data_IF_301616689153
#
_entry.id   IF_301616689153
#
_cell.length_a   1.000
_cell.length_b   1.000
_cell.length_c   1.000
_cell.angle_alpha   90.00
_cell.angle_beta   90.00
_cell.angle_gamma   90.00
#
_symmetry.space_group_name_H-M   'P 1'
#
loop_
_entity.id
_entity.type
_entity.pdbx_description
1 polymer ?
#
# COMPACT_ATOMS: atom_id res chain seq x y z
N UNK A 1 66.55 -38.54 14.00
CA UNK A 1 67.06 -37.08 13.94
C UNK A 1 66.95 -36.60 13.06
N UNK A 2 65.48 -35.42 12.89
CA UNK A 2 65.40 -34.56 12.08
C UNK A 2 65.66 -33.32 12.14
N UNK A 3 66.53 -32.70 11.90
CA UNK A 3 66.71 -30.85 11.81
C UNK A 3 65.52 -30.16 11.57
N UNK A 4 64.98 -29.61 12.14
CA UNK A 4 64.08 -28.29 11.16
C UNK A 4 64.92 -27.03 10.74
N UNK A 5 65.03 -27.42 9.89
CA UNK A 5 65.50 -26.10 9.39
C UNK A 5 64.87 -24.81 9.09
N UNK A 6 64.35 -24.09 9.89
CA UNK A 6 63.55 -22.85 9.76
C UNK A 6 64.60 -21.82 8.66
N UNK A 7 63.82 -22.53 7.56
CA UNK A 7 64.56 -21.67 6.65
C UNK A 7 63.95 -20.35 6.63
N UNK A 8 65.44 -19.02 6.42
CA UNK A 8 65.64 -17.81 6.82
C UNK A 8 64.53 -17.66 5.47
N UNK A 9 63.42 -16.44 6.07
CA UNK A 9 62.79 -16.12 4.86
C UNK A 9 63.76 -15.61 3.71
N UNK A 10 62.74 -16.34 2.40
CA UNK A 10 63.90 -15.80 1.23
C UNK A 10 64.47 -14.86 0.71
N UNK A 11 65.35 -14.85 0.56
CA UNK A 11 66.32 -13.31 -0.03
C UNK A 11 65.71 -12.39 -1.09
N UNK A 12 64.63 -12.64 -1.90
CA UNK A 12 63.82 -12.32 -2.73
C UNK A 12 62.71 -11.56 -2.15
N UNK A 13 62.01 -12.14 -0.82
CA UNK A 13 61.36 -11.56 0.09
C UNK A 13 61.91 -10.82 1.37
N UNK A 14 63.10 -10.18 0.91
CA UNK A 14 64.00 -9.04 1.85
C UNK A 14 63.65 -7.64 1.17
N UNK A 15 63.52 -8.20 0.05
CA UNK A 15 63.24 -6.83 -1.48
C UNK A 15 62.30 -6.12 -1.51
N UNK A 16 61.02 -7.36 -0.76
CA UNK A 16 59.74 -6.40 -1.22
C UNK A 16 59.32 -5.58 -0.18
N UNK A 17 59.01 -4.48 -1.28
CA UNK A 17 59.17 -2.98 -0.57
C UNK A 17 57.54 -3.14 -0.51
N UNK A 18 57.17 -2.20 1.09
CA UNK A 18 55.71 -2.16 1.30
C UNK A 18 55.02 -1.92 0.41
N UNK A 19 55.42 -0.89 -0.52
CA UNK A 19 54.15 -0.69 -1.79
C UNK A 19 53.83 -1.31 -2.62
N UNK A 20 54.88 -2.53 -2.96
CA UNK A 20 53.97 -3.96 -3.35
C UNK A 20 52.84 -4.47 -2.89
N UNK A 21 52.50 -4.15 -2.04
CA UNK A 21 51.01 -4.54 -1.22
C UNK A 21 50.12 -3.90 -1.59
N UNK A 22 50.28 -2.36 -1.88
CA UNK A 22 49.43 -0.93 -1.70
C UNK A 22 48.67 -1.10 -3.09
N UNK A 23 49.22 -2.09 -4.47
CA UNK A 23 48.76 -1.85 -5.42
C UNK A 23 47.58 -2.63 -5.48
N UNK A 24 47.75 -4.18 -4.78
CA UNK A 24 46.38 -5.19 -5.12
C UNK A 24 45.74 -4.96 -4.07
N UNK A 25 45.74 -4.20 -2.88
CA UNK A 25 44.36 -3.14 -2.31
C UNK A 25 44.18 -2.34 -2.64
N UNK A 26 44.78 -1.27 -3.63
CA UNK A 26 43.50 -0.12 -4.28
C UNK A 26 42.87 -0.68 -4.88
N UNK A 27 43.52 -1.60 -5.90
CA UNK A 27 42.77 -2.10 -6.81
C UNK A 27 41.45 -2.71 -6.63
N UNK A 28 41.38 -3.77 -4.96
CA UNK A 28 40.53 -4.33 -4.75
C UNK A 28 39.85 -3.30 -4.17
N UNK A 29 40.07 -2.50 -3.74
CA UNK A 29 39.28 -1.06 -2.79
C UNK A 29 38.25 -0.80 -4.31
N UNK A 30 38.85 -0.47 -5.24
CA UNK A 30 38.64 0.29 -6.15
C UNK A 30 37.07 -0.55 -6.97
N UNK A 31 37.44 -1.88 -7.22
CA UNK A 31 36.64 -2.74 -7.44
C UNK A 31 35.66 -3.00 -6.41
N UNK A 32 35.69 -2.97 -5.37
CA UNK A 32 34.38 -3.18 -4.08
C UNK A 32 33.76 -2.31 -4.45
N UNK A 33 34.39 -0.73 -4.49
CA UNK A 33 33.47 0.13 -4.64
C UNK A 33 32.50 0.55 -5.65
N UNK A 34 32.98 -0.11 -6.69
CA UNK A 34 31.98 -0.12 -7.57
C UNK A 34 31.39 -1.32 -7.63
N UNK A 35 31.31 -2.40 -7.55
CA UNK A 35 30.38 -3.63 -6.79
C UNK A 35 29.09 -3.12 -5.97
N UNK A 36 29.83 -2.44 -4.60
CA UNK A 36 28.84 -2.03 -4.19
C UNK A 36 28.06 -0.62 -4.23
N UNK A 37 28.53 0.36 -5.23
CA UNK A 37 27.84 1.33 -5.58
C UNK A 37 26.58 0.52 -6.54
N UNK A 38 26.98 -0.08 -7.70
CA UNK A 38 25.99 -0.84 -8.34
C UNK A 38 25.18 -1.33 -7.49
N UNK A 39 25.35 -2.07 -7.27
CA UNK A 39 24.16 -3.22 -5.92
C UNK A 39 23.75 -1.58 -5.26
N UNK A 40 23.78 -0.81 -4.53
CA UNK A 40 22.84 0.57 -4.09
C UNK A 40 22.02 0.60 -4.95
N UNK A 41 22.67 1.48 -6.20
CA UNK A 41 21.98 1.99 -7.04
C UNK A 41 20.58 0.81 -7.55
N UNK A 42 21.01 -0.31 -7.86
CA UNK A 42 20.03 -1.23 -7.75
C UNK A 42 18.75 -1.91 -6.70
N UNK A 43 19.69 -1.76 -6.09
CA UNK A 43 18.52 -2.00 -4.34
C UNK A 43 17.42 -0.72 -4.21
N UNK A 44 18.40 0.29 -4.41
CA UNK A 44 17.62 1.56 -4.13
C UNK A 44 16.76 1.86 -5.28
N UNK A 45 16.46 1.73 -6.65
CA UNK A 45 15.10 1.88 -7.30
C UNK A 45 14.54 0.51 -7.05
N UNK A 46 14.78 -0.35 -6.84
CA UNK A 46 14.02 -1.48 -6.54
C UNK A 46 13.33 -0.72 -5.49
N UNK A 47 13.21 -0.14 -4.34
CA UNK A 47 12.58 0.14 -3.22
C UNK A 47 12.00 1.60 -3.43
N UNK A 48 12.40 1.96 -4.27
CA UNK A 48 11.66 3.28 -5.31
C UNK A 48 10.20 2.30 -5.70
N UNK A 49 10.53 1.25 -6.86
CA UNK A 49 9.50 1.14 -7.37
C UNK A 49 8.50 0.18 -6.20
N UNK A 50 8.84 -0.44 -5.70
CA UNK A 50 8.13 -1.18 -4.41
C UNK A 50 7.16 0.23 -3.61
N UNK A 51 7.81 1.29 -3.13
CA UNK A 51 7.13 1.78 -2.72
C UNK A 51 5.74 2.63 -3.74
N UNK A 52 6.07 3.14 -4.87
CA UNK A 52 5.49 3.20 -5.85
C UNK A 52 4.14 2.04 -5.92
N UNK A 53 4.71 1.14 -6.05
CA UNK A 53 3.74 -0.01 -6.00
C UNK A 53 2.74 -0.43 -5.00
N UNK A 54 2.94 0.28 -3.74
CA UNK A 54 2.70 -0.15 -2.41
C UNK A 54 1.97 0.87 -2.52
N UNK A 55 2.49 2.11 -2.52
CA UNK A 55 1.06 3.25 -2.69
C UNK A 55 -0.16 3.07 -3.37
N UNK A 56 -0.13 2.52 -4.78
CA UNK A 56 -0.93 1.66 -6.10
C UNK A 56 -1.59 1.59 -5.18
N UNK A 57 -1.64 0.02 -4.86
CA UNK A 57 -2.08 -0.81 -4.01
C UNK A 57 -3.02 -0.33 -2.70
N UNK A 58 -2.36 0.40 -1.97
CA UNK A 58 -3.14 1.35 -1.08
C UNK A 58 -4.32 2.26 -1.40
N UNK A 59 -3.69 3.00 -2.45
CA UNK A 59 -4.82 3.70 -3.49
C UNK A 59 -6.19 2.53 -3.77
N UNK A 60 -5.89 1.98 -4.08
CA UNK A 60 -7.01 0.98 -4.85
C UNK A 60 -7.63 0.51 -3.76
N UNK A 61 -7.22 -0.23 -3.21
CA UNK A 61 -7.98 -0.75 -1.71
C UNK A 61 -8.58 0.57 -0.82
N UNK A 62 -8.08 1.95 -0.75
CA UNK A 62 -8.85 2.79 -0.79
C UNK A 62 -9.89 3.34 -1.16
N UNK A 63 -9.91 3.51 -2.87
CA UNK A 63 -10.91 3.43 -3.38
C UNK A 63 -11.88 2.06 -3.71
N UNK A 64 -11.60 0.76 -3.41
CA UNK A 64 -12.27 -0.29 -3.09
C UNK A 64 -13.06 0.07 -2.21
N UNK A 65 -12.69 0.25 -0.75
CA UNK A 65 -12.88 0.40 0.23
C UNK A 65 -14.52 1.43 0.31
N UNK A 66 -14.19 3.06 -0.06
CA UNK A 66 -14.93 3.67 -0.76
C UNK A 66 -16.00 3.28 -1.66
N UNK A 67 -15.67 2.76 -2.42
CA UNK A 67 -16.87 1.94 -3.20
C UNK A 67 -17.33 1.00 -2.48
N UNK A 68 -17.22 0.42 -1.58
CA UNK A 68 -17.89 -0.88 -1.26
C UNK A 68 -18.82 0.11 0.22
N UNK A 69 -18.71 1.12 0.07
CA UNK A 69 -19.32 1.95 0.83
C UNK A 69 -20.53 2.16 0.43
N UNK A 70 -20.65 2.48 -0.89
CA UNK A 70 -21.72 2.78 -1.41
C UNK A 70 -22.46 1.88 -1.88
N UNK A 71 -23.51 0.82 -1.37
CA UNK A 71 -23.82 -0.38 -1.75
C UNK A 71 -24.50 -0.23 -3.18
N UNK A 72 -23.74 -0.56 -3.76
CA UNK A 72 -24.14 -0.15 -5.67
C UNK A 72 -25.70 -0.93 -5.92
N UNK A 73 -25.47 -2.24 -5.12
CA UNK A 73 -27.24 -3.26 -5.95
C UNK A 73 -28.43 -2.08 -5.06
N UNK A 74 -28.19 -1.75 -3.95
CA UNK A 74 -29.47 -0.99 -3.38
C UNK A 74 -29.58 0.42 -3.51
N UNK A 75 -28.30 0.89 -4.67
CA UNK A 75 -28.60 2.27 -5.46
C UNK A 75 -29.26 2.10 -6.54
N UNK A 76 -28.58 1.03 -7.09
CA UNK A 76 -29.64 0.67 -8.46
C UNK A 76 -30.92 0.21 -8.51
N UNK A 77 -31.62 -0.41 -7.82
CA UNK A 77 -32.56 -0.76 -6.61
C UNK A 77 -33.55 0.12 -6.56
N UNK A 78 -32.69 1.15 -5.82
CA UNK A 78 -33.72 2.39 -5.91
C UNK A 78 -33.86 3.18 -6.71
N UNK A 79 -32.96 3.54 -7.77
CA UNK A 79 -33.25 4.01 -9.02
C UNK A 79 -34.30 3.69 -9.67
N UNK A 80 -34.00 2.19 -9.97
CA UNK A 80 -35.27 1.45 -10.87
C UNK A 80 -36.90 1.83 -10.28
N UNK A 81 -36.86 1.39 -8.94
CA UNK A 81 -38.10 2.04 -8.20
C UNK A 81 -38.51 3.37 -8.37
N UNK A 82 -37.50 3.79 -8.10
CA UNK A 82 -38.08 5.66 -8.39
C UNK A 82 -38.26 5.35 -9.93
N UNK A 83 -37.47 5.15 -10.93
CA UNK A 83 -37.94 4.96 -12.33
C UNK A 83 -39.44 4.81 -12.69
N UNK A 84 -39.79 3.96 -12.09
CA UNK A 84 -41.34 3.29 -11.98
C UNK A 84 -42.19 4.31 -11.50
N UNK A 85 -41.82 4.78 -10.06
CA UNK A 85 -42.86 5.72 -9.90
C UNK A 85 -43.10 7.29 -9.95
N UNK A 86 -41.78 7.42 -10.65
CA UNK A 86 -41.88 8.63 -11.49
C UNK A 86 -42.90 8.90 -12.32
N UNK A 87 -43.90 7.26 -13.09
CA UNK A 87 -44.42 7.83 -14.36
C UNK A 87 -45.84 7.28 -13.96
N UNK A 88 -46.19 5.86 -12.81
CA UNK A 88 -47.25 5.87 -12.00
C UNK A 88 -47.71 6.78 -11.11
N UNK A 89 -46.62 7.05 -9.67
CA UNK A 89 -47.28 8.51 -8.97
C UNK A 89 -46.15 9.16 -8.53
N UNK A 90 -46.14 10.29 -9.33
CA UNK A 90 -45.22 11.61 -8.85
C UNK A 90 -45.05 12.05 -7.42
N UNK A 91 -46.04 11.87 -6.76
CA UNK A 91 -45.99 12.22 -5.69
C UNK A 91 -45.57 11.36 -4.69
N UNK A 92 -45.50 9.82 -4.90
CA UNK A 92 -44.90 8.69 -4.06
C UNK A 92 -43.35 8.86 -4.76
N UNK A 93 -43.05 9.29 -5.87
CA UNK A 93 -41.75 9.51 -6.31
C UNK A 93 -40.99 10.58 -5.51
N UNK A 94 -41.45 11.37 -5.35
CA UNK A 94 -41.03 12.99 -4.48
C UNK A 94 -40.85 12.26 -3.27
N UNK A 95 -42.25 11.81 -2.64
CA UNK A 95 -41.66 10.85 -1.11
C UNK A 95 -40.44 9.74 -0.87
N UNK A 96 -40.34 9.35 -1.83
CA UNK A 96 -39.52 8.68 -2.00
C UNK A 96 -38.03 9.00 -2.44
N UNK A 97 -37.47 10.12 -3.13
CA UNK A 97 -36.09 10.68 -2.94
C UNK A 97 -35.98 11.29 -2.14
N UNK A 98 -37.08 11.58 -1.37
CA UNK A 98 -36.15 12.17 0.37
C UNK A 98 -35.93 11.30 1.32
N UNK A 99 -37.11 10.45 1.69
CA UNK A 99 -36.62 9.36 2.55
C UNK A 99 -35.64 8.60 1.63
N UNK A 100 -35.03 8.25 0.65
CA UNK A 100 -33.84 7.41 0.32
C UNK A 100 -32.70 8.59 0.61
N UNK A 101 -32.53 9.47 0.06
CA UNK A 101 -31.90 10.73 0.76
C UNK A 101 -31.55 10.78 2.18
N UNK A 102 -32.13 10.76 3.05
CA UNK A 102 -32.00 10.55 4.37
C UNK A 102 -31.37 9.31 4.59
N UNK A 103 -31.85 8.09 3.99
CA UNK A 103 -31.17 6.88 4.68
C UNK A 103 -29.68 7.21 3.98
N UNK A 104 -29.58 7.26 2.75
CA UNK A 104 -28.54 7.44 2.33
C UNK A 104 -27.67 8.75 3.02
N UNK A 105 -27.75 9.55 3.42
CA UNK A 105 -27.05 10.13 4.33
C UNK A 105 -26.65 10.06 5.51
N UNK A 106 -27.60 9.03 6.41
CA UNK A 106 -27.14 8.37 7.59
C UNK A 106 -26.43 6.91 7.26
N UNK A 107 -26.46 6.42 6.39
CA UNK A 107 -25.41 5.20 5.85
C UNK A 107 -24.34 5.54 6.01
N UNK A 108 -23.92 7.14 5.26
CA UNK A 108 -22.72 7.47 5.08
C UNK A 108 -21.93 8.32 6.68
N UNK A 109 -23.00 8.69 7.21
CA UNK A 109 -22.52 9.43 8.59
C UNK A 109 -22.61 8.56 9.69
N UNK A 110 -23.44 7.61 9.69
CA UNK A 110 -23.24 6.45 10.41
C UNK A 110 -21.91 5.90 10.58
N UNK A 111 -20.83 5.85 9.62
CA UNK A 111 -19.88 5.16 9.72
C UNK A 111 -18.92 5.73 10.36
N UNK A 112 -18.37 6.82 10.25
CA UNK A 112 -17.56 7.56 11.34
C UNK A 112 -17.50 7.24 12.89
N UNK A 113 -18.73 6.65 13.30
CA UNK A 113 -19.12 6.31 14.72
C UNK A 113 -19.13 5.08 14.72
N UNK A 114 -17.97 4.04 16.13
CA UNK A 114 -17.76 3.19 15.83
C UNK A 114 -18.69 1.97 16.84
N UNK A 115 -19.70 3.03 17.11
CA UNK A 115 -20.83 2.82 18.19
C UNK A 115 -21.66 3.42 17.84
N UNK A 116 -23.10 2.58 17.26
CA UNK A 116 -24.52 3.11 17.27
C UNK A 116 -25.57 2.87 18.55
N UNK A 117 -26.20 3.84 19.11
CA UNK A 117 -27.21 3.34 19.91
C UNK A 117 -27.89 2.78 19.05
N UNK A 118 -28.34 1.65 19.62
CA UNK A 118 -29.73 0.41 19.29
C UNK A 118 -31.17 1.19 19.32
N UNK A 119 -31.29 2.52 19.82
CA UNK A 119 -32.66 3.19 20.03
C UNK A 119 -32.24 4.26 18.43
N UNK A 120 -31.27 4.56 18.46
CA UNK A 120 -31.00 4.97 17.07
C UNK A 120 -31.26 4.97 15.52
N UNK A 121 -30.52 2.70 15.52
CA UNK A 121 -30.57 1.92 14.70
C UNK A 121 -32.00 1.37 14.79
N UNK A 122 -32.53 1.46 15.63
CA UNK A 122 -34.49 1.30 15.97
C UNK A 122 -35.56 2.45 14.85
N UNK A 123 -35.11 3.81 15.52
CA UNK A 123 -35.60 4.94 14.92
C UNK A 123 -35.07 5.00 13.77
N UNK A 124 -34.25 4.11 13.08
CA UNK A 124 -33.93 4.45 11.46
C UNK A 124 -34.85 3.34 11.00
N UNK A 125 -34.76 2.94 11.34
CA UNK A 125 -35.73 0.92 10.36
C UNK A 125 -37.04 1.59 10.20
N UNK A 126 -37.93 2.19 11.32
CA UNK A 126 -38.95 2.63 11.39
C UNK A 126 -39.41 3.65 10.75
N UNK A 127 -38.41 4.09 9.92
CA UNK A 127 -38.26 5.33 8.85
C UNK A 127 -38.20 4.49 7.35
N UNK A 128 -37.83 3.80 7.65
CA UNK A 128 -37.61 2.73 6.49
C UNK A 128 -38.61 1.83 6.01
N UNK A 129 -39.18 1.39 7.04
CA UNK A 129 -40.60 0.63 6.58
C UNK A 129 -41.58 1.92 6.10
N UNK A 130 -42.39 1.63 4.90
CA UNK A 130 -43.84 2.29 4.16
C UNK A 130 -45.20 1.63 5.22
#
# INVERSE_FOLDING_TARGET
MYYVVIGSIPEYMKHLNSEFWLYPIFISLTIAFFITGISFFKSWKKEVLEKEKLKNEMLTYKYEALRNQINPHFMFNSLNVLSDLVYEDPKKAERFIHKFSDIYRYVLDSREKELVPLEEELNFINKYIF
#
